data_IF_257595817861
#
_entry.id   IF_257595817861
#
_cell.length_a   1.000
_cell.length_b   1.000
_cell.length_c   1.000
_cell.angle_alpha   90.00
_cell.angle_beta   90.00
_cell.angle_gamma   90.00
#
_symmetry.space_group_name_H-M   'P 1'
#
loop_
_entity.id
_entity.type
_entity.pdbx_description
1 polymer ?
#
# COMPACT_ATOMS: atom_id res chain seq x y z
N UNK A 1 49.09 -22.95 -19.32
CA UNK A 1 47.37 -22.98 -19.10
C UNK A 1 46.88 -22.81 -17.90
N UNK A 2 46.82 -22.02 -17.42
CA UNK A 2 46.17 -21.16 -16.47
C UNK A 2 44.48 -21.07 -16.92
N UNK A 3 43.70 -21.64 -16.15
CA UNK A 3 42.22 -21.37 -16.66
C UNK A 3 42.04 -20.42 -15.54
N UNK A 4 41.23 -19.12 -16.35
CA UNK A 4 40.99 -18.05 -15.30
C UNK A 4 39.71 -18.28 -15.04
N UNK A 5 39.12 -18.52 -13.92
CA UNK A 5 37.76 -17.96 -13.39
C UNK A 5 37.06 -16.98 -13.16
N UNK A 6 36.93 -16.01 -14.36
CA UNK A 6 37.24 -14.80 -14.70
C UNK A 6 35.02 -15.08 -15.40
N UNK A 7 33.89 -14.77 -14.31
CA UNK A 7 32.81 -14.16 -14.69
C UNK A 7 31.44 -15.28 -14.89
N UNK A 8 31.28 -16.05 -14.23
CA UNK A 8 30.46 -16.53 -14.19
C UNK A 8 29.00 -15.38 -13.39
N UNK A 9 28.79 -14.75 -14.49
CA UNK A 9 28.16 -13.61 -14.22
C UNK A 9 26.71 -14.58 -14.03
N UNK A 10 26.21 -14.81 -13.09
CA UNK A 10 24.67 -15.37 -12.54
C UNK A 10 23.62 -13.86 -12.73
N UNK A 11 23.64 -14.35 -14.07
CA UNK A 11 22.30 -13.27 -14.96
C UNK A 11 20.69 -13.98 -14.20
N UNK A 12 21.02 -13.89 -13.23
CA UNK A 12 19.46 -14.46 -12.60
C UNK A 12 18.20 -13.29 -13.09
N UNK A 13 17.91 -13.93 -13.96
CA UNK A 13 16.64 -13.55 -14.71
C UNK A 13 15.36 -14.87 -14.02
N UNK A 14 15.54 -13.93 -12.71
CA UNK A 14 14.06 -14.75 -11.70
C UNK A 14 13.34 -13.33 -11.75
N UNK A 15 12.09 -13.94 -11.97
CA UNK A 15 11.08 -12.25 -11.63
C UNK A 15 10.88 -12.60 -10.78
N UNK A 16 11.36 -11.75 -9.76
CA UNK A 16 11.34 -11.66 -8.44
C UNK A 16 10.49 -10.49 -7.79
N UNK A 17 10.03 -9.95 -9.14
CA UNK A 17 9.21 -8.35 -9.19
C UNK A 17 8.35 -8.19 -8.32
N UNK A 18 7.24 -9.20 -7.79
CA UNK A 18 5.80 -9.07 -6.91
C UNK A 18 5.78 -9.51 -5.39
N UNK A 19 6.72 -10.50 -5.26
CA UNK A 19 6.91 -10.55 -4.05
C UNK A 19 7.70 -9.23 -2.85
N UNK A 20 8.87 -9.26 -3.67
CA UNK A 20 9.04 -7.98 -3.21
C UNK A 20 8.51 -6.74 -3.11
N UNK A 21 7.71 -6.63 -3.62
CA UNK A 21 7.10 -5.35 -3.71
C UNK A 21 6.26 -5.36 -2.70
N UNK A 22 5.50 -6.45 -2.02
CA UNK A 22 4.58 -6.36 -0.46
C UNK A 22 5.82 -6.05 0.31
N UNK A 23 6.59 -6.80 0.50
CA UNK A 23 7.27 -7.06 1.66
C UNK A 23 8.20 -5.40 1.55
N UNK A 24 8.72 -5.24 0.38
CA UNK A 24 9.27 -3.76 0.70
C UNK A 24 8.83 -2.44 1.26
N UNK A 25 7.52 -2.28 1.12
CA UNK A 25 6.90 -1.08 1.71
C UNK A 25 7.20 -1.51 3.11
N UNK A 26 6.67 -2.75 3.65
CA UNK A 26 6.82 -2.87 5.15
C UNK A 26 8.32 -2.63 5.61
N UNK A 27 9.28 -3.14 5.10
CA UNK A 27 10.67 -3.22 5.32
C UNK A 27 11.09 -1.82 5.46
N UNK A 28 10.65 -0.82 4.50
CA UNK A 28 10.76 0.31 4.64
C UNK A 28 10.09 1.52 6.03
N UNK A 29 8.93 1.06 5.81
CA UNK A 29 8.42 1.50 7.30
C UNK A 29 8.80 1.30 8.53
N UNK A 30 9.26 -0.02 8.91
CA UNK A 30 10.05 -0.77 9.63
C UNK A 30 11.81 0.06 9.80
N UNK A 31 12.20 0.59 8.86
CA UNK A 31 13.25 1.29 8.87
C UNK A 31 13.65 2.62 9.45
N UNK A 32 11.95 3.51 9.05
CA UNK A 32 11.73 4.89 9.48
C UNK A 32 12.49 4.49 10.66
N UNK A 33 13.03 6.03 10.84
CA UNK A 33 13.07 6.04 13.06
C UNK A 33 11.63 6.53 13.42
N UNK A 34 11.34 6.30 15.14
CA UNK A 34 10.42 6.32 15.51
C UNK A 34 9.70 7.13 15.14
N UNK A 35 9.81 8.88 15.10
CA UNK A 35 9.45 10.14 15.10
C UNK A 35 8.28 9.97 13.84
N UNK A 36 8.96 9.39 12.76
CA UNK A 36 8.82 9.39 11.17
C UNK A 36 7.29 8.11 11.12
N UNK A 37 7.73 6.96 11.61
CA UNK A 37 6.52 5.77 11.67
C UNK A 37 5.33 6.40 12.38
N UNK A 38 5.61 7.26 13.70
CA UNK A 38 4.20 7.52 14.24
C UNK A 38 3.69 8.63 13.44
N UNK A 39 4.45 9.87 13.30
CA UNK A 39 3.60 11.01 12.38
C UNK A 39 3.65 10.67 10.66
N UNK A 40 4.54 9.61 9.79
CA UNK A 40 4.48 9.45 8.40
C UNK A 40 5.45 10.44 8.14
N UNK A 41 5.92 10.51 6.68
CA UNK A 41 6.91 11.26 5.66
C UNK A 41 5.98 12.12 5.60
N UNK A 42 4.44 12.74 5.20
CA UNK A 42 3.61 13.43 4.22
C UNK A 42 3.53 12.83 3.15
N UNK A 43 2.34 12.96 2.62
CA UNK A 43 1.90 12.25 1.27
C UNK A 43 2.86 12.52 0.38
N UNK A 44 3.46 11.60 -0.75
CA UNK A 44 4.00 11.30 -1.67
C UNK A 44 5.96 11.97 -1.45
N UNK A 45 6.15 12.03 -0.16
CA UNK A 45 7.22 12.87 0.54
C UNK A 45 8.14 11.61 0.81
N UNK A 46 8.12 10.44 0.70
CA UNK A 46 9.02 9.22 0.35
C UNK A 46 10.48 9.26 -0.40
N UNK A 47 10.15 9.91 -1.92
CA UNK A 47 11.68 10.14 -2.55
C UNK A 47 12.32 11.35 -2.01
N UNK A 48 11.79 12.62 -1.43
CA UNK A 48 12.14 13.24 -1.41
C UNK A 48 13.04 13.23 0.09
N UNK A 49 12.25 12.19 1.30
CA UNK A 49 12.82 12.20 2.49
C UNK A 49 14.00 11.17 1.74
N UNK A 50 13.89 9.68 1.07
CA UNK A 50 15.31 9.38 0.72
C UNK A 50 16.67 10.13 0.24
N UNK A 51 16.13 11.19 -1.12
CA UNK A 51 17.54 12.01 -1.01
C UNK A 51 18.26 13.04 0.13
N UNK A 52 17.28 13.38 1.08
CA UNK A 52 17.62 14.32 2.41
C UNK A 52 18.65 13.22 3.34
N UNK A 53 17.81 12.40 3.38
CA UNK A 53 18.25 11.37 4.02
C UNK A 53 19.34 10.27 4.01
N UNK A 54 19.93 10.35 2.67
CA UNK A 54 20.72 9.44 1.80
C UNK A 54 20.04 8.10 2.02
N UNK A 55 20.53 6.86 1.08
CA UNK A 55 19.73 5.69 0.69
C UNK A 55 19.86 5.15 2.10
N UNK A 56 19.41 4.93 3.07
CA UNK A 56 19.67 4.54 4.59
C UNK A 56 18.98 3.57 4.49
N UNK A 57 18.03 2.82 3.76
CA UNK A 57 16.72 2.02 3.77
C UNK A 57 17.71 0.74 2.87
N UNK A 58 17.76 -0.52 4.27
CA UNK A 58 18.86 -1.54 3.17
C UNK A 58 18.33 -1.84 2.11
N UNK A 59 17.04 -2.27 1.65
CA UNK A 59 16.79 -2.32 0.21
C UNK A 59 17.04 -1.41 -0.62
N UNK A 60 17.53 -0.14 0.05
CA UNK A 60 17.87 0.92 -1.35
C UNK A 60 19.05 0.83 -1.97
N UNK A 61 19.91 0.31 -0.98
CA UNK A 61 21.13 0.16 -1.11
C UNK A 61 21.46 -0.43 -2.33
N UNK A 62 20.77 -2.02 -2.36
CA UNK A 62 20.61 -3.31 -3.14
C UNK A 62 19.74 -3.06 -3.98
N UNK A 63 18.93 -1.88 -4.13
CA UNK A 63 17.60 -2.07 -5.22
C UNK A 63 17.61 -0.50 -6.10
N UNK A 64 18.81 0.52 -5.38
CA UNK A 64 18.84 1.82 -6.43
C UNK A 64 19.65 1.67 -7.35
N UNK A 65 20.46 0.80 -7.96
CA UNK A 65 21.45 0.98 -8.88
C UNK A 65 20.83 0.92 -9.92
N UNK A 66 19.52 0.50 -10.46
CA UNK A 66 18.49 1.44 -11.28
C UNK A 66 17.26 2.00 -11.59
N UNK A 67 16.73 1.96 -10.56
CA UNK A 67 14.77 2.62 -10.53
C UNK A 67 15.38 3.21 -9.25
N UNK A 68 15.38 4.25 -7.99
CA UNK A 68 15.10 5.37 -7.72
C UNK A 68 13.57 6.00 -7.65
N UNK A 69 13.25 5.89 -8.65
CA UNK A 69 11.59 5.90 -9.24
C UNK A 69 11.00 5.45 -8.97
N UNK A 70 10.96 3.94 -8.76
CA UNK A 70 10.47 2.58 -9.04
C UNK A 70 10.13 2.33 -7.46
N UNK A 71 9.74 3.17 -6.33
CA UNK A 71 9.76 2.66 -5.16
C UNK A 71 8.12 1.93 -5.43
N UNK A 72 7.83 1.04 -5.69
CA UNK A 72 6.36 0.50 -6.00
C UNK A 72 6.28 -0.29 -4.51
N UNK A 73 5.54 0.31 -3.86
CA UNK A 73 4.53 -0.78 -2.24
C UNK A 73 3.49 -0.64 -2.70
N UNK A 74 2.85 -1.92 -1.62
CA UNK A 74 1.66 -1.94 -1.49
C UNK A 74 0.84 -1.08 -1.02
N UNK A 75 -0.42 -0.30 -0.66
CA UNK A 75 -1.11 0.52 -0.79
C UNK A 75 -1.37 1.04 0.49
N UNK A 76 -1.30 -0.12 1.38
CA UNK A 76 -1.57 -0.36 3.20
C UNK A 76 0.09 0.02 3.29
N UNK A 77 1.18 -0.48 3.33
CA UNK A 77 2.71 0.18 3.60
C UNK A 77 2.67 1.75 3.13
N UNK A 78 2.47 2.15 2.41
CA UNK A 78 1.99 3.10 1.60
C UNK A 78 1.32 4.19 2.70
N UNK A 79 0.39 3.80 2.81
CA UNK A 79 -0.48 4.30 4.26
C UNK A 79 0.35 4.65 5.66
N UNK A 80 0.79 3.49 6.06
CA UNK A 80 1.55 3.89 7.13
C UNK A 80 2.98 4.76 6.91
N UNK A 81 3.81 4.30 6.10
CA UNK A 81 5.18 5.27 5.51
C UNK A 81 4.80 6.78 5.11
N UNK A 82 3.84 7.33 4.53
CA UNK A 82 2.89 8.54 4.78
C UNK A 82 2.19 9.22 5.13
N UNK A 83 1.79 8.47 5.87
CA UNK A 83 0.66 9.37 7.02
C UNK A 83 0.58 8.92 8.38
N UNK A 84 1.80 7.74 9.08
CA UNK A 84 2.47 7.01 9.80
C UNK A 84 1.13 6.10 10.52
N UNK A 85 1.51 5.66 11.98
CA UNK A 85 1.26 4.78 12.67
C UNK A 85 -0.23 5.37 12.77
N UNK A 86 -0.73 6.50 13.40
CA UNK A 86 -1.72 7.11 13.91
C UNK A 86 -2.89 7.03 12.92
N UNK A 87 -2.52 7.58 11.72
CA UNK A 87 -3.63 8.26 10.78
C UNK A 87 -3.87 6.83 10.11
N UNK A 88 -2.50 5.82 9.82
CA UNK A 88 -3.06 4.23 8.97
C UNK A 88 -3.85 3.62 10.16
N UNK A 89 -3.77 3.43 11.80
CA UNK A 89 -4.43 2.94 12.59
C UNK A 89 -5.83 3.52 12.52
N UNK A 90 -6.13 4.71 12.48
CA UNK A 90 -7.32 5.32 12.16
C UNK A 90 -8.26 5.02 11.29
N UNK A 91 -7.57 5.05 9.60
CA UNK A 91 -8.16 4.73 8.55
C UNK A 91 -8.51 3.36 8.87
N UNK A 92 -8.11 2.22 8.88
CA UNK A 92 -8.20 1.09 9.47
C UNK A 92 -9.52 0.41 9.86
N UNK A 93 -9.43 1.22 11.14
CA UNK A 93 -10.33 1.50 12.37
C UNK A 93 -11.60 1.59 11.79
N UNK A 94 -11.77 2.65 11.09
CA UNK A 94 -13.07 3.38 10.48
C UNK A 94 -13.81 3.11 9.33
N UNK A 95 -12.91 1.77 8.28
CA UNK A 95 -12.59 1.07 7.82
C UNK A 95 -13.64 -0.68 8.02
N UNK A 96 -13.06 -1.09 9.39
CA UNK A 96 -13.67 -2.16 10.08
C UNK A 96 -15.18 -2.06 10.49
N UNK A 97 -14.99 -0.05 11.86
CA UNK A 97 -16.33 -0.12 11.99
C UNK A 97 -17.04 -0.16 10.68
N UNK A 98 -17.28 0.35 9.74
CA UNK A 98 -18.23 0.92 8.53
C UNK A 98 -18.73 -0.75 8.45
N UNK A 99 -17.74 -1.84 8.09
CA UNK A 99 -17.91 -3.42 7.32
C UNK A 99 -18.63 -4.37 8.77
N UNK A 100 -19.42 -3.65 9.67
CA UNK A 100 -19.66 -3.87 10.84
C UNK A 100 -21.24 -3.70 10.69
N UNK A 101 -21.51 -2.50 9.76
CA UNK A 101 -22.88 -1.74 9.57
C UNK A 101 -23.47 -2.13 8.50
N UNK A 102 -22.77 -2.21 7.59
CA UNK A 102 -23.33 -2.26 5.78
C UNK A 102 -23.85 -3.23 5.98
N UNK A 103 -24.87 -3.28 4.34
CA UNK A 103 -25.11 -4.57 4.12
C UNK A 103 -24.26 -5.52 3.18
N UNK A 104 -24.89 -6.81 3.03
CA UNK A 104 -23.72 -8.00 2.69
C UNK A 104 -22.86 -7.75 1.27
N UNK A 105 -23.32 -6.87 0.37
CA UNK A 105 -22.56 -6.19 -0.46
C UNK A 105 -21.99 -5.56 -0.43
N UNK A 106 -22.54 -4.25 0.64
CA UNK A 106 -20.95 -3.15 0.41
C UNK A 106 -19.80 -3.62 1.89
N UNK A 107 -20.45 -4.41 2.12
CA UNK A 107 -19.54 -5.43 3.24
C UNK A 107 -18.33 -6.24 2.75
N UNK A 108 -18.83 -7.00 1.29
CA UNK A 108 -18.16 -7.77 0.35
C UNK A 108 -17.01 -6.73 -0.05
N UNK A 109 -17.27 -5.48 -0.86
CA UNK A 109 -16.70 -4.14 -1.54
C UNK A 109 -15.83 -4.10 -0.52
N UNK A 110 -16.07 -3.13 0.64
CA UNK A 110 -15.07 -3.10 1.63
C UNK A 110 -13.88 -3.66 2.14
N UNK A 111 -14.53 -5.25 2.38
CA UNK A 111 -13.10 -6.36 2.75
C UNK A 111 -12.56 -6.45 1.34
N UNK A 112 -12.87 -7.15 0.20
CA UNK A 112 -11.84 -6.62 -0.78
C UNK A 112 -11.19 -5.57 -1.38
N UNK A 113 -11.84 -4.16 -0.88
CA UNK A 113 -11.04 -3.01 -1.32
C UNK A 113 -9.43 -3.26 0.11
N UNK A 114 -10.32 -3.38 1.04
CA UNK A 114 -9.06 -3.83 2.22
C UNK A 114 -7.89 -4.81 1.59
N UNK A 115 -8.18 -6.17 1.49
CA UNK A 115 -7.30 -7.15 1.07
C UNK A 115 -6.67 -6.46 0.13
N UNK A 116 -7.10 -5.91 -1.25
CA UNK A 116 -6.21 -5.40 -2.56
C UNK A 116 -5.56 -4.33 -1.94
N UNK A 117 -5.91 -3.87 -0.87
CA UNK A 117 -4.90 -2.52 -0.30
C UNK A 117 -3.18 -3.13 -0.06
N UNK A 118 -3.63 -3.97 0.92
CA UNK A 118 -2.50 -5.14 1.21
C UNK A 118 -1.66 -5.46 0.18
N UNK A 119 -2.20 -6.18 -0.98
CA UNK A 119 -1.77 -7.04 -2.29
C UNK A 119 -1.28 -5.98 -2.98
N UNK A 120 -1.64 -4.99 -3.43
CA UNK A 120 -1.62 -4.08 -4.50
C UNK A 120 -1.87 -2.79 -4.57
N UNK A 121 -0.95 -2.00 -4.99
CA UNK A 121 -1.19 -0.33 -5.15
C UNK A 121 -2.45 0.40 -5.48
N UNK A 122 -3.81 -0.08 -4.93
CA UNK A 122 -5.10 -0.24 -5.62
C UNK A 122 -5.73 1.30 -5.39
N UNK A 123 -4.90 1.90 -3.94
CA UNK A 123 -5.63 3.06 -3.16
C UNK A 123 -5.40 4.36 -4.22
N UNK A 124 -3.90 4.44 -4.88
CA UNK A 124 -3.37 5.25 -5.90
C UNK A 124 -3.90 5.21 -7.15
N UNK A 125 -4.84 4.54 -7.70
CA UNK A 125 -5.00 3.97 -9.04
C UNK A 125 -6.61 4.07 -9.12
N UNK A 126 -7.25 5.16 -10.15
CA UNK A 126 -8.57 4.56 -10.80
C UNK A 126 -9.43 3.95 -10.56
N UNK A 127 -8.72 2.61 -10.26
CA UNK A 127 -9.84 1.69 -9.89
C UNK A 127 -10.19 1.55 -8.61
N UNK A 128 -9.40 2.11 -7.23
CA UNK A 128 -10.48 2.20 -6.34
C UNK A 128 -11.04 3.40 -6.01
N UNK A 129 -11.45 3.86 -7.24
CA UNK A 129 -12.09 5.18 -7.25
C UNK A 129 -13.82 4.34 -7.56
N UNK A 130 -13.89 3.47 -8.83
CA UNK A 130 -14.82 2.35 -9.11
C UNK A 130 -14.77 1.66 -7.96
N UNK A 131 -14.10 0.95 -7.16
CA UNK A 131 -14.61 0.12 -6.07
C UNK A 131 -15.29 1.10 -4.98
N UNK A 132 -15.08 2.50 -4.77
CA UNK A 132 -15.51 3.25 -3.88
C UNK A 132 -16.75 3.88 -4.23
N UNK A 133 -17.18 4.03 -5.74
CA UNK A 133 -18.32 3.98 -6.06
C UNK A 133 -19.37 2.93 -6.32
N UNK A 134 -18.61 2.09 -6.27
CA UNK A 134 -19.89 0.77 -6.25
C UNK A 134 -20.19 0.65 -4.79
N UNK A 135 -19.08 0.96 -4.12
CA UNK A 135 -19.20 0.90 -2.53
C UNK A 135 -20.77 1.60 -1.94
N UNK A 136 -20.86 2.90 -2.69
CA UNK A 136 -21.35 4.25 -2.45
C UNK A 136 -22.81 3.58 -2.85
N UNK A 137 -22.91 2.61 -4.14
CA UNK A 137 -24.11 2.44 -4.61
C UNK A 137 -24.87 1.20 -4.02
N UNK A 138 -23.98 0.56 -3.52
CA UNK A 138 -24.86 -0.61 -2.94
C UNK A 138 -25.16 -0.44 -1.43
N UNK A 139 -24.15 0.65 -0.95
CA UNK A 139 -24.62 1.27 0.59
C UNK A 139 -26.00 2.01 0.62
N UNK A 140 -26.05 2.90 -0.42
CA UNK A 140 -27.27 3.97 -0.80
C UNK A 140 -28.66 3.18 -0.83
N UNK A 141 -28.72 1.85 -1.40
CA UNK A 141 -29.76 0.91 -2.00
C UNK A 141 -30.91 0.75 -0.60
N UNK A 142 -30.18 0.99 0.77
CA UNK A 142 -30.76 0.99 1.95
C UNK A 142 -31.79 2.03 2.27
N UNK A 143 -31.70 3.55 1.30
CA UNK A 143 -32.39 4.71 1.89
C UNK A 143 -33.88 4.89 0.48
N UNK A 144 -33.96 3.74 -0.75
CA UNK A 144 -35.25 3.55 -1.00
C UNK A 144 -35.79 2.53 -0.29
N UNK A 145 -35.32 1.72 0.69
CA UNK A 145 -36.43 1.02 1.58
C UNK A 145 -36.80 1.50 2.95
N UNK A 146 -36.01 2.42 3.43
CA UNK A 146 -36.64 3.17 4.65
C UNK A 146 -37.55 3.85 3.86
N UNK A 147 -38.00 4.82 2.64
CA UNK A 147 -39.63 5.39 2.29
C UNK A 147 -40.62 4.41 2.58
N UNK A 148 -40.19 3.14 1.73
CA UNK A 148 -41.36 1.76 2.04
C UNK A 148 -41.80 1.48 3.42
N UNK A 149 -41.20 2.12 4.64
CA UNK A 149 -41.53 1.82 5.51
C UNK A 149 -42.51 3.17 6.47
N UNK A 150 -42.34 3.98 6.22
CA UNK A 150 -43.36 5.02 5.83
C UNK A 150 -44.09 5.74 4.84
N UNK A 151 -44.44 4.74 4.05
CA UNK A 151 -46.05 4.78 3.37
C UNK A 151 -46.93 3.32 3.14
#
# INVERSE_FOLDING_TARGET
>A
MEFSLTNFQFKSTFSYTNYLRLIKGWVTFYELPLKEKIVGLGLNNLTNYMEITGTRFSWSKQWAVNHIQNAYFNSSSGIFIECGLVIGILYYYILIKKIKIENSISKNILIFIIFQGFATQIFFNSIFIFWILMYYIFSKNNFWEQEKEYL
#
